data_IF_962004414165
#
_entry.id   IF_962004414165
#
_cell.length_a   1.000
_cell.length_b   1.000
_cell.length_c   1.000
_cell.angle_alpha   90.00
_cell.angle_beta   90.00
_cell.angle_gamma   90.00
#
_symmetry.space_group_name_H-M   'P 1'
#
loop_
_entity.id
_entity.type
_entity.pdbx_description
1 polymer ?
#
# COMPACT_ATOMS: atom_id res chain seq x y z
N UNK A 1 -18.60 19.00 -1.19
CA UNK A 1 -18.49 19.73 -1.81
C UNK A 1 -17.64 18.88 -2.70
N UNK A 2 -17.13 18.52 -4.29
CA UNK A 2 -16.00 18.37 -5.09
C UNK A 2 -15.64 19.11 -5.67
N UNK A 3 -14.25 19.61 -5.77
CA UNK A 3 -13.71 20.44 -6.67
C UNK A 3 -12.78 19.77 -7.53
N UNK A 4 -12.83 19.44 -8.91
CA UNK A 4 -11.38 19.23 -9.49
C UNK A 4 -10.74 20.11 -10.44
N UNK A 5 -9.72 20.29 -10.21
CA UNK A 5 -8.35 21.36 -10.47
C UNK A 5 -9.32 22.82 -10.26
N UNK A 6 -9.32 22.41 -9.08
CA UNK A 6 -10.19 24.15 -8.35
C UNK A 6 -8.17 24.84 -7.92
N UNK A 7 -8.41 26.02 -8.69
CA UNK A 7 -7.34 27.01 -8.28
C UNK A 7 -7.66 27.66 -6.81
N UNK A 8 -6.16 27.36 -6.03
CA UNK A 8 -6.41 27.29 -4.27
C UNK A 8 -6.70 29.12 -4.16
N UNK A 9 -6.63 29.95 -4.86
CA UNK A 9 -6.88 31.40 -4.61
C UNK A 9 -8.50 31.38 -4.71
N UNK A 10 -9.18 30.58 -5.49
CA UNK A 10 -10.36 30.74 -5.24
C UNK A 10 -10.94 30.06 -3.93
N UNK A 11 -10.78 29.54 -2.98
CA UNK A 11 -10.70 28.36 -2.06
C UNK A 11 -11.85 29.44 -1.03
N UNK A 12 -11.27 31.03 -0.59
CA UNK A 12 -12.78 31.58 -0.06
C UNK A 12 -13.92 32.10 -1.12
N UNK A 13 -13.93 31.58 -2.00
CA UNK A 13 -15.01 31.43 -2.73
C UNK A 13 -16.01 30.94 -2.68
N UNK A 14 -15.69 29.64 -1.74
CA UNK A 14 -16.52 28.45 -1.40
C UNK A 14 -18.14 28.47 -0.91
N UNK A 15 -19.41 27.66 -0.68
CA UNK A 15 -20.18 27.99 -0.35
C UNK A 15 -19.85 27.65 1.53
N UNK A 16 -20.78 28.66 2.02
CA UNK A 16 -21.01 28.15 3.20
C UNK A 16 -22.10 28.10 4.06
N UNK A 17 -22.50 27.25 4.53
CA UNK A 17 -21.84 26.49 5.56
C UNK A 17 -20.86 25.34 5.03
N UNK A 18 -20.24 24.52 5.00
CA UNK A 18 -19.66 23.46 4.58
C UNK A 18 -18.79 22.56 5.29
N UNK A 19 -19.35 21.53 5.25
CA UNK A 19 -18.80 20.15 6.11
C UNK A 19 -18.01 19.60 5.75
N UNK A 20 -17.90 18.84 4.40
CA UNK A 20 -17.01 18.52 3.58
C UNK A 20 -17.11 19.21 2.41
N UNK A 21 -15.55 18.96 2.10
CA UNK A 21 -14.19 19.25 0.72
C UNK A 21 -13.56 18.17 0.67
N UNK A 22 -14.30 18.25 -0.55
CA UNK A 22 -12.61 17.19 -1.52
C UNK A 22 -12.24 18.00 -2.86
N UNK A 23 -10.89 18.04 -2.64
CA UNK A 23 -10.19 18.57 -3.59
C UNK A 23 -9.58 17.96 -4.26
N UNK A 24 -9.55 17.50 -5.67
CA UNK A 24 -8.51 16.59 -6.37
C UNK A 24 -8.21 17.32 -7.44
N UNK A 25 -7.17 16.86 -7.93
CA UNK A 25 -5.85 17.57 -9.07
C UNK A 25 -6.06 19.10 -8.66
N UNK A 26 -5.94 19.54 -7.52
CA UNK A 26 -5.49 20.71 -7.52
C UNK A 26 -3.58 21.36 -7.08
N UNK A 27 -3.47 22.69 -7.97
CA UNK A 27 -2.07 23.01 -8.07
C UNK A 27 -2.28 24.00 -7.17
N UNK A 28 -1.18 24.00 -6.19
CA UNK A 28 -0.81 25.45 -5.47
C UNK A 28 0.19 25.56 -5.49
N UNK A 29 0.90 27.34 -5.93
CA UNK A 29 2.35 27.49 -6.03
C UNK A 29 2.98 27.90 -4.30
N UNK A 30 2.27 28.35 -3.36
CA UNK A 30 2.08 28.12 -1.97
C UNK A 30 0.97 27.98 -1.79
N UNK A 31 1.10 27.21 -0.13
CA UNK A 31 -0.27 26.29 0.41
C UNK A 31 -0.34 27.57 1.64
N UNK A 32 -1.63 28.14 1.76
CA UNK A 32 -2.44 28.97 2.59
C UNK A 32 -3.15 28.19 3.24
N UNK A 33 -3.35 28.30 4.87
CA UNK A 33 -4.45 27.31 5.77
C UNK A 33 -5.54 28.47 5.83
N UNK A 34 -5.09 29.69 5.65
CA UNK A 34 -5.78 30.94 6.07
C UNK A 34 -7.53 30.46 5.08
N UNK A 35 -7.13 30.41 3.94
CA UNK A 35 -8.64 29.89 3.49
C UNK A 35 -9.32 29.12 3.68
N UNK A 36 -9.11 27.85 4.09
CA UNK A 36 -9.41 26.42 4.92
C UNK A 36 -9.76 27.01 6.24
N UNK A 37 -9.60 27.93 6.97
CA UNK A 37 -9.89 28.12 8.67
C UNK A 37 -11.11 28.98 8.43
N UNK A 38 -11.44 29.84 6.91
CA UNK A 38 -12.95 30.09 7.03
C UNK A 38 -13.78 29.73 6.92
N UNK A 39 -13.71 28.21 6.75
CA UNK A 39 -14.54 27.16 6.59
C UNK A 39 -14.83 26.28 7.92
N UNK A 40 -15.37 27.60 8.53
CA UNK A 40 -15.86 27.39 10.05
C UNK A 40 -16.82 26.09 10.63
N UNK A 41 -17.28 25.38 9.86
CA UNK A 41 -17.98 23.86 10.20
C UNK A 41 -17.39 22.46 8.80
N UNK A 42 -16.36 22.86 8.62
CA UNK A 42 -15.51 22.00 7.72
C UNK A 42 -15.19 20.70 9.06
N UNK A 43 -15.36 19.48 8.83
CA UNK A 43 -15.43 18.36 9.28
C UNK A 43 -14.14 17.30 8.62
N UNK A 44 -14.35 17.04 7.30
CA UNK A 44 -13.59 16.40 6.33
C UNK A 44 -12.75 17.04 5.39
N UNK A 45 -11.79 16.87 5.15
CA UNK A 45 -11.14 17.22 4.20
C UNK A 45 -10.38 15.71 3.46
N UNK A 46 -10.85 16.09 2.08
CA UNK A 46 -10.22 14.95 1.24
C UNK A 46 -9.32 15.40 0.17
N UNK A 47 -7.76 15.39 0.17
CA UNK A 47 -7.19 15.90 -1.01
C UNK A 47 -6.74 14.93 -1.78
N UNK A 48 -6.86 15.39 -3.03
CA UNK A 48 -6.42 13.31 -4.12
C UNK A 48 -5.74 14.24 -4.84
N UNK A 49 -4.72 13.47 -5.32
CA UNK A 49 -3.80 14.02 -7.07
C UNK A 49 -3.27 15.19 -6.96
N UNK A 50 -2.90 15.88 -5.64
CA UNK A 50 -2.30 17.09 -5.03
C UNK A 50 -0.89 17.18 -4.56
N UNK A 51 -0.19 18.04 -5.04
CA UNK A 51 0.87 17.96 -4.57
C UNK A 51 1.71 18.31 -3.29
N UNK A 52 0.60 18.08 -2.57
CA UNK A 52 0.94 18.07 -1.49
C UNK A 52 2.14 17.56 -0.46
N UNK A 53 2.88 18.60 0.60
CA UNK A 53 4.06 18.11 1.07
C UNK A 53 3.67 17.67 2.46
N UNK A 54 4.29 17.13 3.42
CA UNK A 54 4.27 16.74 4.33
C UNK A 54 4.86 17.85 5.35
N UNK A 55 5.68 19.11 4.91
CA UNK A 55 4.99 20.23 5.72
C UNK A 55 4.03 21.41 5.48
N UNK A 56 3.18 20.76 4.51
CA UNK A 56 1.79 21.62 4.26
C UNK A 56 0.67 21.07 4.65
N UNK A 57 1.18 19.61 4.76
CA UNK A 57 0.03 18.95 5.80
C UNK A 57 0.12 19.10 7.18
N UNK A 58 1.26 19.37 7.71
CA UNK A 58 1.27 19.97 9.45
C UNK A 58 0.59 21.16 9.56
N UNK A 59 0.29 22.30 8.67
CA UNK A 59 -0.36 23.22 8.82
C UNK A 59 -1.86 22.71 8.50
N UNK A 60 -2.28 21.87 8.51
CA UNK A 60 -3.99 20.92 8.80
C UNK A 60 -4.04 21.02 10.11
N UNK A 61 -3.31 20.79 10.46
CA UNK A 61 -3.63 21.18 12.77
C UNK A 61 -4.19 22.28 12.73
N UNK A 62 -4.14 23.69 12.30
CA UNK A 62 -4.44 24.57 12.27
C UNK A 62 -6.41 24.51 12.27
N UNK A 63 -6.50 23.33 11.68
CA UNK A 63 -8.09 23.16 11.62
C UNK A 63 -9.04 22.43 12.64
N UNK A 64 -9.04 22.83 13.59
CA UNK A 64 -9.40 22.60 14.72
C UNK A 64 -10.46 21.49 14.89
N UNK A 65 -11.55 22.47 14.00
CA UNK A 65 -12.80 21.35 13.59
C UNK A 65 -12.83 19.97 12.69
N UNK A 66 -11.65 19.96 12.33
CA UNK A 66 -11.36 18.96 11.10
C UNK A 66 -11.03 17.39 12.22
N UNK A 67 -11.64 16.66 11.73
CA UNK A 67 -11.58 14.85 12.75
C UNK A 67 -11.74 13.85 11.49
N UNK A 68 -11.69 14.29 10.07
CA UNK A 68 -11.58 13.30 9.16
C UNK A 68 -10.33 14.21 7.85
N UNK A 69 -9.56 13.35 7.65
CA UNK A 69 -8.43 14.04 6.94
C UNK A 69 -7.95 12.85 5.75
N UNK A 70 -8.19 13.06 3.95
CA UNK A 70 -7.42 12.21 3.52
C UNK A 70 -6.58 12.56 2.49
N UNK A 71 -5.45 12.44 2.18
CA UNK A 71 -4.37 12.95 1.47
C UNK A 71 -3.95 11.77 0.56
N UNK A 72 -4.28 11.26 -0.42
CA UNK A 72 -4.40 10.30 -1.26
C UNK A 72 -3.71 10.81 -2.82
N UNK A 73 -2.25 9.78 -3.62
CA UNK A 73 -1.76 10.44 -4.34
C UNK A 73 -0.84 12.01 -4.33
N UNK A 74 -0.22 12.08 -3.23
CA UNK A 74 0.51 13.22 -3.19
C UNK A 74 2.07 12.82 -2.73
N UNK A 75 2.55 13.88 -2.37
CA UNK A 75 4.28 14.12 -1.98
C UNK A 75 4.22 14.16 -0.23
N UNK A 76 3.73 13.42 0.30
CA UNK A 76 3.34 13.14 2.00
C UNK A 76 4.63 11.83 1.59
N UNK A 77 5.79 12.42 2.95
CA UNK A 77 6.55 11.56 3.29
C UNK A 77 7.11 11.36 4.58
N UNK A 78 6.28 11.93 5.62
CA UNK A 78 5.90 11.82 7.15
C UNK A 78 5.49 12.29 7.56
N UNK A 79 4.63 11.95 8.70
CA UNK A 79 3.23 12.26 9.39
C UNK A 79 3.78 12.98 10.28
N UNK A 80 3.00 14.21 10.19
CA UNK A 80 3.77 15.23 11.55
C UNK A 80 2.67 15.23 12.67
N UNK A 81 3.41 15.50 13.63
CA UNK A 81 3.04 15.13 15.42
C UNK A 81 1.79 15.89 15.48
N UNK A 82 1.42 17.24 15.05
CA UNK A 82 0.59 17.89 15.05
C UNK A 82 -0.74 17.66 15.02
N UNK A 83 -1.10 16.52 14.18
CA UNK A 83 -2.19 16.19 13.65
C UNK A 83 -3.16 14.84 14.78
N UNK A 84 -2.99 15.28 15.72
CA UNK A 84 -3.55 14.30 17.20
C UNK A 84 -4.85 14.52 17.26
N UNK A 85 -5.26 15.79 17.21
CA UNK A 85 -6.65 15.95 17.01
C UNK A 85 -7.81 15.66 15.76
N UNK A 86 -7.12 14.81 15.19
CA UNK A 86 -8.35 14.08 14.03
C UNK A 86 -8.44 12.47 14.45
N UNK A 87 -9.25 12.51 13.86
CA UNK A 87 -10.07 10.97 14.63
C UNK A 87 -9.66 10.23 13.41
N UNK A 88 -9.71 10.61 12.09
CA UNK A 88 -9.54 9.32 10.79
C UNK A 88 -7.86 10.19 9.91
N UNK A 89 -7.20 9.33 9.61
CA UNK A 89 -6.47 9.95 9.13
C UNK A 89 -5.73 8.97 7.84
N UNK A 90 -6.11 9.41 6.63
CA UNK A 90 -5.86 8.37 5.22
C UNK A 90 -4.92 8.82 4.60
N UNK A 91 -3.62 8.30 4.35
CA UNK A 91 -2.67 8.78 3.34
C UNK A 91 -2.02 7.88 2.79
N UNK A 92 -2.34 6.85 2.35
CA UNK A 92 -2.76 6.07 1.33
C UNK A 92 -1.87 6.26 0.06
N UNK A 93 -1.36 6.13 -0.86
CA UNK A 93 -0.89 5.84 -2.01
C UNK A 93 0.66 7.47 -1.98
N UNK A 94 1.06 7.13 -0.95
CA UNK A 94 1.86 8.58 -0.88
C UNK A 94 3.26 7.86 -0.71
N UNK A 95 4.63 8.25 -1.16
CA UNK A 95 6.27 8.26 -0.33
C UNK A 95 6.49 8.36 1.16
N UNK A 96 5.15 7.73 1.58
CA UNK A 96 5.70 7.53 3.14
C UNK A 96 7.02 6.80 3.61
N UNK A 97 7.78 7.47 4.34
CA UNK A 97 8.92 7.46 4.89
C UNK A 97 8.33 5.93 6.16
N UNK A 98 9.63 5.71 6.72
CA UNK A 98 9.19 4.90 8.08
C UNK A 98 8.70 5.56 9.29
N UNK A 99 7.33 5.68 9.70
CA UNK A 99 7.05 6.12 11.05
C UNK A 99 7.99 6.07 11.90
N UNK A 100 8.15 7.69 12.43
CA UNK A 100 9.39 8.02 13.85
C UNK A 100 8.34 7.85 14.88
N UNK A 101 9.38 7.88 16.01
CA UNK A 101 8.88 8.31 17.20
C UNK A 101 7.65 8.41 17.50
N UNK A 102 7.42 10.29 17.16
CA UNK A 102 6.78 11.12 17.13
C UNK A 102 5.47 10.79 16.12
N UNK A 103 5.53 10.27 15.07
CA UNK A 103 4.95 9.99 13.72
C UNK A 103 3.74 8.74 14.72
N UNK A 104 4.21 7.98 15.31
CA UNK A 104 3.71 7.22 16.14
C UNK A 104 2.70 7.17 17.20
N UNK A 105 3.73 9.23 17.91
CA UNK A 105 2.61 9.38 18.89
C UNK A 105 1.31 9.82 18.53
N UNK A 106 1.02 10.53 17.25
CA UNK A 106 -0.07 10.75 16.69
C UNK A 106 -0.89 9.71 15.65
N UNK A 107 -0.45 8.70 15.57
CA UNK A 107 -0.87 7.28 15.27
C UNK A 107 -1.75 6.81 16.14
N UNK A 108 -1.19 6.92 17.74
CA UNK A 108 -1.62 6.10 18.69
C UNK A 108 -3.23 7.06 19.45
N UNK A 109 -3.14 8.20 19.20
CA UNK A 109 -4.12 8.88 19.11
C UNK A 109 -5.62 8.71 17.93
N UNK A 110 -5.11 8.52 16.95
CA UNK A 110 -5.78 8.57 16.16
C UNK A 110 -7.28 7.13 15.79
N UNK A 111 -8.26 7.01 15.82
CA UNK A 111 -9.00 5.83 14.83
C UNK A 111 -8.99 4.87 14.51
N UNK A 112 -9.01 5.64 12.92
CA UNK A 112 -8.58 5.05 12.07
C UNK A 112 -7.74 5.85 11.32
N UNK A 113 -6.74 4.55 10.67
CA UNK A 113 -5.82 5.20 9.60
C UNK A 113 -5.76 4.02 8.38
N UNK A 114 -4.79 4.96 7.37
CA UNK A 114 -4.73 4.18 6.13
C UNK A 114 -3.37 4.81 5.76
N UNK A 115 -2.44 3.88 5.73
CA UNK A 115 -0.99 4.04 5.17
C UNK A 115 -0.85 3.31 4.13
N UNK A 116 -1.28 2.28 3.59
CA UNK A 116 -0.67 1.23 2.27
C UNK A 116 -0.69 2.01 0.73
N UNK A 117 -0.82 1.30 0.11
CA UNK A 117 -0.49 1.50 -1.12
C UNK A 117 0.74 1.51 -2.11
N UNK A 118 0.69 1.79 -3.12
CA UNK A 118 2.05 1.21 -4.35
C UNK A 118 3.00 2.12 -4.01
N UNK A 119 3.26 3.35 -3.67
CA UNK A 119 4.18 4.38 -3.29
C UNK A 119 4.66 4.50 -2.14
N UNK A 120 4.58 3.86 -1.33
CA UNK A 120 4.90 3.41 0.11
C UNK A 120 5.55 2.40 0.23
N UNK A 121 6.93 2.08 1.03
CA UNK A 121 7.68 1.09 1.13
C UNK A 121 8.30 1.03 2.52
N UNK A 122 7.44 0.65 3.45
CA UNK A 122 8.19 0.28 4.52
C UNK A 122 9.33 -0.38 4.80
N UNK A 123 10.24 -0.42 6.09
CA UNK A 123 11.33 -1.26 6.08
C UNK A 123 10.63 -2.22 7.03
N UNK A 124 11.15 -3.39 7.03
CA UNK A 124 10.78 -4.56 7.87
C UNK A 124 12.00 -5.40 8.06
N UNK A 125 12.37 -6.01 9.84
CA UNK A 125 13.40 -6.63 10.03
C UNK A 125 12.70 -7.37 11.25
N UNK A 126 12.88 -8.79 11.05
CA UNK A 126 12.50 -9.71 11.95
C UNK A 126 13.59 -9.95 12.99
N UNK A 127 14.76 -9.63 13.27
CA UNK A 127 15.55 -9.78 14.40
C UNK A 127 15.83 -8.27 15.05
N UNK A 128 15.34 -6.93 14.39
CA UNK A 128 15.43 -5.84 14.94
C UNK A 128 14.35 -4.93 14.04
N UNK A 129 13.17 -5.05 14.80
CA UNK A 129 11.82 -4.75 14.11
C UNK A 129 11.92 -2.90 14.33
N UNK A 130 11.49 -2.18 13.43
CA UNK A 130 11.41 -1.01 13.43
C UNK A 130 10.26 -0.64 14.87
N UNK A 131 9.93 0.60 14.98
CA UNK A 131 9.06 1.50 16.13
C UNK A 131 7.72 1.13 15.15
N UNK A 132 7.39 1.23 14.18
CA UNK A 132 6.50 0.75 13.37
C UNK A 132 6.03 -0.74 13.12
N UNK A 133 6.99 -1.68 13.42
CA UNK A 133 6.56 -2.78 13.53
C UNK A 133 6.01 -3.64 14.78
N UNK A 134 6.77 -2.80 15.82
CA UNK A 134 6.79 -2.86 17.60
C UNK A 134 5.68 -2.26 17.69
N UNK A 135 4.74 -1.04 17.07
CA UNK A 135 3.48 -0.57 17.56
C UNK A 135 2.39 -1.72 16.41
N UNK A 136 2.86 -2.41 15.38
CA UNK A 136 1.72 -2.77 15.17
C UNK A 136 1.53 -4.42 15.52
N UNK A 137 2.70 -4.52 16.08
CA UNK A 137 2.55 -5.90 17.05
C UNK A 137 1.44 -6.17 18.34
N UNK A 138 1.11 -4.86 18.75
CA UNK A 138 -0.19 -4.41 19.32
C UNK A 138 -1.33 -5.02 18.69
N UNK A 139 -2.11 -5.81 18.95
CA UNK A 139 -3.64 -5.86 18.62
C UNK A 139 -4.77 -5.30 18.62
N UNK A 140 -4.59 -3.83 19.40
CA UNK A 140 -5.33 -2.45 19.63
C UNK A 140 -5.32 -1.98 18.63
N UNK A 141 -3.30 -1.82 18.03
CA UNK A 141 -3.31 -0.36 16.91
C UNK A 141 -3.55 -1.38 15.59
N UNK A 142 -3.17 -2.70 15.17
CA UNK A 142 -3.80 -3.15 14.39
C UNK A 142 -5.25 -3.05 13.22
N UNK A 143 -6.36 -2.90 14.59
CA UNK A 143 -7.98 -2.71 14.49
C UNK A 143 -7.75 -1.10 13.86
N UNK A 144 -7.01 -0.60 14.67
CA UNK A 144 -7.03 0.77 13.46
C UNK A 144 -6.47 1.26 12.45
N UNK A 145 -5.74 0.21 11.82
CA UNK A 145 -5.55 0.58 10.17
C UNK A 145 -6.46 -0.29 9.65
N UNK A 146 -7.13 0.60 8.94
CA UNK A 146 -7.88 0.20 7.87
C UNK A 146 -7.69 -0.82 6.77
N UNK A 147 -6.48 -0.65 6.11
CA UNK A 147 -5.55 -1.38 5.23
C UNK A 147 -5.00 -1.65 5.60
N UNK A 148 -4.65 -2.84 6.19
CA UNK A 148 -3.69 -3.71 7.19
C UNK A 148 -2.91 -4.42 6.30
N UNK A 149 -3.65 -5.00 5.25
CA UNK A 149 -3.42 -6.32 4.13
C UNK A 149 -2.48 -5.66 3.03
N UNK A 150 -2.55 -3.99 2.88
CA UNK A 150 -2.05 -3.54 1.78
C UNK A 150 -1.20 -2.76 2.33
N UNK A 151 -0.06 -3.02 3.31
CA UNK A 151 0.79 -2.47 3.96
C UNK A 151 1.92 -3.17 3.89
N UNK A 152 3.15 -3.08 2.82
CA UNK A 152 3.96 -3.69 2.41
C UNK A 152 5.17 -3.39 2.81
N UNK A 153 6.13 -4.21 3.03
CA UNK A 153 7.80 -3.59 3.52
C UNK A 153 8.27 -4.63 2.70
N UNK A 154 9.71 -4.08 2.52
CA UNK A 154 10.92 -4.67 2.13
C UNK A 154 11.93 -5.15 3.26
N UNK A 155 11.93 -6.55 3.33
CA UNK A 155 12.78 -7.02 4.28
C UNK A 155 14.32 -7.46 3.56
N UNK A 156 15.01 -7.73 4.58
CA UNK A 156 16.98 -8.06 4.04
C UNK A 156 16.22 -9.81 4.23
N UNK A 157 16.49 -10.20 2.95
CA UNK A 157 16.57 -11.78 2.60
C UNK A 157 15.46 -12.51 2.10
N UNK A 158 14.07 -11.63 2.12
CA UNK A 158 13.04 -12.34 1.65
C UNK A 158 12.03 -11.19 0.49
N UNK A 159 12.86 -9.83 0.51
CA UNK A 159 12.28 -8.61 -0.07
C UNK A 159 10.79 -8.45 0.11
N UNK A 160 9.80 -7.88 -0.93
CA UNK A 160 8.98 -6.96 -0.14
C UNK A 160 7.73 -8.30 0.10
N UNK A 161 7.62 -8.11 1.23
CA UNK A 161 6.37 -8.69 2.48
C UNK A 161 5.15 -8.37 2.38
N UNK A 162 3.84 -8.70 2.91
CA UNK A 162 3.33 -8.57 3.63
C UNK A 162 3.91 -8.06 5.05
N UNK A 163 3.71 -6.45 5.28
CA UNK A 163 3.42 -6.19 6.87
C UNK A 163 3.58 -7.42 7.76
N UNK A 164 1.97 -7.16 7.60
CA UNK A 164 1.54 -7.98 8.87
C UNK A 164 2.22 -9.45 9.06
N UNK A 165 2.79 -10.35 7.60
CA UNK A 165 3.29 -11.21 7.21
C UNK A 165 4.80 -11.51 8.39
N UNK A 166 5.38 -9.76 8.33
CA UNK A 166 6.89 -9.68 8.60
C UNK A 166 6.48 -9.48 10.34
N UNK A 167 5.24 -9.60 10.74
CA UNK A 167 4.96 -9.68 12.36
C UNK A 167 5.36 -11.13 12.87
N UNK A 168 6.11 -10.99 13.77
CA UNK A 168 5.92 -12.32 14.47
C UNK A 168 4.49 -12.96 15.00
N UNK A 169 4.52 -14.18 15.43
CA UNK A 169 2.92 -14.54 16.23
C UNK A 169 1.56 -14.57 15.22
N UNK A 170 1.90 -14.57 13.89
CA UNK A 170 1.20 -14.59 13.03
C UNK A 170 1.31 -16.48 12.38
N UNK A 171 0.21 -16.95 11.95
CA UNK A 171 0.39 -18.01 11.79
C UNK A 171 1.13 -18.59 10.21
N UNK A 172 1.25 -17.09 9.33
CA UNK A 172 1.99 -17.49 8.31
C UNK A 172 2.81 -15.96 8.33
N UNK A 173 3.47 -15.65 9.12
CA UNK A 173 4.71 -15.00 9.75
C UNK A 173 5.62 -15.52 8.77
N UNK A 174 6.91 -14.90 7.89
CA UNK A 174 8.10 -15.04 7.94
C UNK A 174 9.07 -15.09 8.68
N UNK A 175 8.48 -13.98 10.00
CA UNK A 175 9.20 -13.75 11.30
C UNK A 175 9.01 -15.52 11.95
N UNK A 176 10.33 -16.15 12.76
CA UNK A 176 10.04 -16.63 13.73
C UNK A 176 9.50 -16.03 14.92
N UNK A 177 8.47 -16.96 15.57
CA UNK A 177 7.98 -16.54 17.49
C UNK A 177 9.27 -16.38 18.31
N UNK A 178 9.66 -15.04 18.77
CA UNK A 178 10.41 -14.85 19.54
C UNK A 178 10.49 -15.89 20.84
N UNK A 179 11.30 -16.50 21.24
CA UNK A 179 11.69 -17.26 22.27
C UNK A 179 11.21 -16.42 23.58
N UNK A 180 10.61 -17.31 24.53
CA UNK A 180 10.14 -16.66 25.84
C UNK A 180 10.82 -15.76 26.37
N UNK A 181 12.20 -15.90 26.66
CA UNK A 181 13.25 -14.68 27.18
C UNK A 181 13.05 -13.48 26.35
N UNK A 182 12.88 -13.52 24.91
CA UNK A 182 13.06 -12.29 24.31
C UNK A 182 11.90 -11.48 24.29
N UNK A 183 11.16 -12.53 24.77
CA UNK A 183 9.48 -11.79 24.53
C UNK A 183 9.77 -10.82 26.21
N UNK A 184 10.44 -11.72 26.93
CA UNK A 184 10.29 -10.88 28.71
C UNK A 184 11.22 -9.37 28.56
N UNK A 185 12.58 -9.79 27.66
CA UNK A 185 13.10 -8.57 27.31
C UNK A 185 12.70 -7.60 26.31
N UNK A 186 11.68 -7.82 25.49
CA UNK A 186 10.72 -6.84 24.58
C UNK A 186 10.02 -6.12 25.63
N UNK A 187 9.05 -6.43 26.55
CA UNK A 187 8.37 -6.15 27.42
C UNK A 187 9.32 -5.31 28.74
N UNK A 188 10.42 -5.54 28.99
CA UNK A 188 11.48 -5.15 29.63
C UNK A 188 11.65 -3.81 29.11
N UNK A 189 11.94 -3.70 28.02
CA UNK A 189 12.42 -2.46 27.20
C UNK A 189 11.16 -1.56 26.82
N UNK A 190 10.08 -1.91 26.89
CA UNK A 190 8.90 -1.17 26.74
C UNK A 190 8.67 0.05 27.79
N UNK A 191 8.88 -1.02 29.39
CA UNK A 191 8.70 -0.39 30.35
C UNK A 191 9.42 0.66 31.20
N UNK A 192 10.65 0.60 30.51
CA UNK A 192 11.84 1.50 30.82
C UNK A 192 11.76 2.65 29.97
N UNK A 193 11.01 2.40 28.91
CA UNK A 193 11.16 3.36 27.93
C UNK A 193 9.62 4.17 28.38
N UNK A 194 8.66 3.92 28.88
CA UNK A 194 7.28 4.23 29.76
C UNK A 194 7.94 4.97 31.04
N UNK A 195 8.80 4.33 31.74
CA UNK A 195 9.50 4.58 33.12
C UNK A 195 10.21 6.23 32.41
N UNK A 196 11.17 6.04 31.84
CA UNK A 196 12.10 6.97 31.61
C UNK A 196 10.98 8.22 31.26
N UNK A 197 10.03 8.17 30.28
CA UNK A 197 9.20 8.89 29.82
C UNK A 197 8.18 10.22 31.09
N UNK A 198 7.84 8.87 31.65
CA UNK A 198 6.94 9.38 33.01
C UNK A 198 8.12 10.57 33.95
N UNK A 199 9.16 9.59 34.27
CA UNK A 199 10.15 10.64 34.75
C UNK A 199 10.50 11.91 34.73
N UNK A 200 10.44 12.12 33.16
CA UNK A 200 10.54 13.36 32.42
C UNK A 200 9.39 14.07 33.05
N UNK A 201 8.37 13.69 32.61
CA UNK A 201 7.11 14.45 33.15
C UNK A 201 6.67 14.79 34.82
N UNK A 202 7.21 14.35 35.48
CA UNK A 202 7.51 14.43 37.02
C UNK A 202 8.08 15.24 37.84
N UNK A 203 9.15 16.21 36.94
CA UNK A 203 10.20 16.65 37.53
C UNK A 203 10.28 18.11 37.04
N UNK A 204 9.11 18.66 37.09
CA UNK A 204 9.11 19.85 37.77
C UNK A 204 10.08 20.33 38.82
N UNK A 205 11.61 20.70 38.53
CA UNK A 205 12.14 21.45 39.63
C UNK A 205 13.25 21.96 38.62
N UNK A 206 13.12 23.19 39.01
CA UNK A 206 14.25 24.25 38.75
C UNK A 206 15.61 23.73 38.99
N UNK A 207 16.33 23.28 37.62
CA UNK A 207 18.02 23.55 37.76
C UNK A 207 18.24 23.88 36.30
N UNK A 208 19.12 25.56 36.83
CA UNK A 208 20.00 25.49 36.14
C UNK A 208 21.57 25.29 35.34
N UNK A 209 21.59 24.06 35.63
CA UNK A 209 22.55 22.63 35.46
C UNK A 209 22.48 22.52 34.14
N UNK A 210 21.50 22.05 33.69
CA UNK A 210 20.87 21.15 32.62
C UNK A 210 21.01 21.95 31.08
N UNK A 211 21.99 23.19 31.19
CA UNK A 211 21.88 23.79 30.11
C UNK A 211 23.72 24.06 29.65
N UNK A 212 24.43 23.76 30.89
CA UNK A 212 25.62 23.28 30.55
C UNK A 212 26.02 21.85 30.24
N UNK A 213 25.33 21.21 30.70
CA UNK A 213 25.41 19.75 30.19
C UNK A 213 25.24 19.51 28.58
N UNK A 214 23.90 20.24 28.42
CA UNK A 214 23.77 20.45 26.92
C UNK A 214 24.53 21.11 25.73
N UNK A 215 24.97 22.13 26.40
CA UNK A 215 26.62 22.94 25.55
C UNK A 215 27.74 22.16 25.32
N UNK A 216 27.81 21.44 26.65
CA UNK A 216 29.43 20.84 26.53
C UNK A 216 29.22 19.49 25.57
N UNK A 217 28.10 19.01 25.26
CA UNK A 217 27.90 18.07 24.36
C UNK A 217 28.01 18.42 23.23
N UNK A 218 27.52 19.46 22.95
CA UNK A 218 27.78 20.11 21.31
C UNK A 218 29.12 20.61 20.52
N UNK A 219 30.02 20.85 22.00
CA UNK A 219 31.26 21.31 20.99
C UNK A 219 32.37 20.19 20.98
N UNK A 220 31.66 18.54 20.85
CA UNK A 220 32.43 17.76 20.88
C UNK A 220 32.43 17.11 19.42
N UNK A 221 31.29 17.56 18.72
CA UNK A 221 31.48 17.31 17.13
C UNK A 221 31.00 18.30 16.02
N UNK A 222 31.84 19.25 16.55
CA UNK A 222 32.20 20.40 15.31
C UNK A 222 33.97 20.48 15.45
N UNK A 223 34.58 19.71 14.76
CA UNK A 223 35.87 20.32 14.25
C UNK A 223 36.57 19.47 12.78
N UNK A 224 35.81 19.62 12.12
CA UNK A 224 36.32 19.27 10.15
C UNK A 224 37.71 20.01 9.91
N UNK A 225 38.75 18.84 10.07
CA UNK A 225 39.76 19.00 9.11
C UNK A 225 40.44 18.44 8.43
N UNK A 226 40.89 18.79 7.18
CA UNK A 226 41.51 18.45 5.98
C UNK A 226 43.00 18.51 5.70
N UNK A 227 43.56 17.35 5.06
CA UNK A 227 44.82 17.65 4.04
C UNK A 227 46.32 17.15 4.74
N UNK A 228 46.84 15.59 4.27
CA UNK A 228 48.24 15.84 3.85
C UNK A 228 49.43 15.48 4.49
N UNK A 229 49.66 13.91 4.66
CA UNK A 229 50.97 13.72 4.17
C UNK A 229 52.33 13.65 5.37
N UNK A 230 52.58 12.45 6.14
CA UNK A 230 53.83 11.62 5.75
C UNK A 230 53.81 10.04 6.73
N UNK A 231 54.15 8.93 6.43
CA UNK A 231 54.97 8.26 6.83
C UNK A 231 55.52 8.23 8.04
N UNK A 232 54.68 6.71 8.56
CA UNK A 232 55.75 5.42 9.18
C UNK A 232 55.21 4.51 9.37
N UNK A 233 56.05 3.56 8.88
CA UNK A 233 55.40 1.84 8.44
C UNK A 233 55.16 1.17 9.92
N UNK A 234 54.15 0.51 10.40
CA UNK A 234 54.04 -0.72 10.65
C UNK A 234 52.68 -1.94 10.12
N UNK A 235 53.09 -2.92 9.74
CA UNK A 235 52.41 -3.86 9.11
C UNK A 235 52.97 -5.17 9.63
N UNK A 236 51.68 -6.49 9.72
CA UNK A 236 50.65 -6.52 9.35
C UNK A 236 49.75 -7.97 10.89
N UNK A 237 48.35 -7.99 10.70
CA UNK A 237 48.22 -8.85 10.88
C UNK A 237 46.36 -9.05 10.11
N UNK A 238 45.94 -9.62 9.09
CA UNK A 238 44.70 -9.39 8.48
C UNK A 238 44.12 -10.35 8.80
N UNK A 239 42.95 -10.51 9.79
CA UNK A 239 41.40 -11.58 9.40
C UNK A 239 40.74 -10.59 7.91
N UNK A 240 40.63 -11.36 7.16
CA UNK A 240 39.49 -11.34 6.28
C UNK A 240 37.88 -11.30 6.41
N UNK A 241 37.05 -10.20 6.81
CA UNK A 241 35.44 -11.11 6.58
C UNK A 241 35.09 -10.35 4.86
N UNK A 242 34.95 -11.44 4.23
CA UNK A 242 34.46 -11.74 2.88
C UNK A 242 32.98 -11.27 2.39
N UNK A 243 32.85 -9.60 2.31
CA UNK A 243 31.46 -9.36 1.67
C UNK A 243 31.63 -10.04 0.40
N UNK A 244 30.16 -10.77 0.54
CA UNK A 244 30.06 -11.35 -1.10
C UNK A 244 28.72 -10.17 -1.79
N UNK A 245 29.71 -9.73 -3.06
CA UNK A 245 29.01 -9.06 -3.76
C UNK A 245 27.70 -10.10 -4.78
N UNK A 246 26.57 -10.20 -3.96
CA UNK A 246 25.45 -10.80 -4.81
C UNK A 246 24.70 -9.95 -6.19
N UNK A 247 25.67 -9.94 -7.32
CA UNK A 247 24.93 -9.63 -7.90
C UNK A 247 23.05 -9.73 -8.38
N UNK A 248 23.36 -8.07 -8.86
CA UNK A 248 21.79 -7.51 -9.54
C UNK A 248 21.15 -8.57 -9.96
N UNK A 249 20.38 -9.27 -9.36
CA UNK A 249 19.37 -9.99 -10.43
C UNK A 249 17.78 -8.34 -11.29
N UNK A 250 18.23 -7.84 -12.03
CA UNK A 250 17.00 -7.24 -12.68
C UNK A 250 16.10 -8.10 -12.58
N UNK A 251 14.78 -7.98 -11.99
CA UNK A 251 13.75 -8.45 -12.38
C UNK A 251 12.62 -7.48 -12.59
N UNK A 252 12.68 -7.24 -14.32
CA UNK A 252 11.45 -6.56 -14.93
C UNK A 252 10.39 -6.62 -14.39
N UNK A 253 9.33 -5.52 -13.67
CA UNK A 253 7.72 -6.06 -13.70
C UNK A 253 7.01 -4.86 -14.79
N UNK A 254 7.41 -5.02 -15.82
CA UNK A 254 6.40 -4.67 -16.42
C UNK A 254 4.94 -4.12 -16.04
N UNK A 255 4.36 -3.22 -16.49
CA UNK A 255 2.96 -2.95 -16.01
C UNK A 255 2.07 -3.86 -15.87
N UNK A 256 1.47 -3.99 -14.99
CA UNK A 256 0.28 -5.10 -15.15
C UNK A 256 -0.22 -5.90 -16.42
N UNK A 257 0.13 -7.38 -16.93
CA UNK A 257 -0.53 -8.11 -17.26
C UNK A 257 -1.32 -9.52 -16.59
N UNK A 258 -0.76 -9.74 -15.43
CA UNK A 258 -0.42 -11.00 -15.04
C UNK A 258 -2.24 -11.56 -14.12
N UNK A 259 -3.21 -10.21 -14.18
CA UNK A 259 -4.53 -11.18 -13.51
C UNK A 259 -5.45 -11.19 -15.01
N UNK A 260 -4.98 -10.50 -16.27
CA UNK A 260 -5.02 -10.77 -17.70
C UNK A 260 -4.50 -11.85 -18.40
N UNK A 261 -3.66 -12.32 -17.71
CA UNK A 261 -3.17 -13.72 -18.45
C UNK A 261 -3.71 -14.73 -17.53
N UNK A 262 -3.65 -14.78 -16.35
CA UNK A 262 -4.19 -15.70 -15.70
C UNK A 262 -5.68 -16.22 -15.90
N UNK A 263 -6.32 -14.72 -15.93
CA UNK A 263 -7.67 -15.08 -16.26
C UNK A 263 -7.95 -15.89 -17.86
N UNK A 264 -6.95 -15.49 -18.80
CA UNK A 264 -6.73 -16.18 -20.15
C UNK A 264 -6.25 -17.49 -20.09
N UNK A 265 -5.71 -17.93 -19.29
CA UNK A 265 -5.31 -19.08 -19.18
C UNK A 265 -6.72 -20.09 -18.13
N UNK A 266 -7.78 -19.54 -17.46
CA UNK A 266 -8.28 -20.19 -16.76
C UNK A 266 -9.73 -20.45 -17.72
N UNK A 267 -9.82 -19.71 -18.46
CA UNK A 267 -10.57 -19.65 -19.83
C UNK A 267 -10.44 -20.96 -20.72
N UNK A 268 -8.93 -20.46 -21.46
CA UNK A 268 -8.38 -21.75 -22.00
C UNK A 268 -8.96 -22.50 -21.57
N UNK A 269 -8.71 -23.27 -20.52
CA UNK A 269 -8.49 -24.25 -19.87
C UNK A 269 -10.24 -24.51 -19.35
N UNK A 270 -10.80 -24.39 -19.16
CA UNK A 270 -12.37 -24.34 -19.38
C UNK A 270 -12.86 -24.78 -20.63
N UNK A 271 -12.62 -23.84 -21.78
CA UNK A 271 -13.09 -24.54 -23.14
C UNK A 271 -12.38 -25.75 -23.45
N UNK A 272 -10.64 -26.34 -22.99
CA UNK A 272 -10.30 -27.45 -22.93
C UNK A 272 -11.41 -28.67 -22.27
N UNK A 273 -12.01 -28.09 -20.88
CA UNK A 273 -12.46 -29.17 -20.32
C UNK A 273 -14.23 -29.43 -20.64
N UNK A 274 -14.50 -28.04 -21.93
CA UNK A 274 -16.10 -28.40 -22.59
C UNK A 274 -16.05 -29.41 -23.14
N UNK A 275 -14.57 -28.88 -24.52
CA UNK A 275 -14.67 -29.83 -25.36
C UNK A 275 -14.08 -31.70 -25.36
N UNK A 276 -13.20 -31.65 -24.00
CA UNK A 276 -13.57 -32.85 -23.51
C UNK A 276 -14.83 -33.76 -23.09
N UNK A 277 -15.54 -32.81 -22.83
CA UNK A 277 -16.88 -33.09 -22.12
C UNK A 277 -17.93 -33.55 -23.64
N UNK A 278 -17.88 -32.51 -24.41
CA UNK A 278 -18.25 -32.87 -25.81
C UNK A 278 -18.42 -33.81 -26.75
N UNK A 279 -16.87 -34.31 -26.59
CA UNK A 279 -16.31 -35.38 -27.05
C UNK A 279 -17.00 -36.74 -26.32
N UNK A 280 -16.91 -36.88 -25.25
CA UNK A 280 -17.06 -37.91 -24.39
C UNK A 280 -18.98 -38.47 -24.81
N UNK A 281 -19.85 -37.16 -24.52
CA UNK A 281 -20.76 -37.16 -24.96
C UNK A 281 -21.44 -37.60 -26.32
N UNK A 282 -20.51 -37.06 -27.17
CA UNK A 282 -21.16 -37.63 -28.64
C UNK A 282 -19.99 -39.25 -28.74
N UNK A 283 -19.46 -39.70 -28.07
CA UNK A 283 -18.81 -40.83 -28.44
C UNK A 283 -19.66 -41.78 -27.26
N UNK A 284 -20.37 -41.53 -26.06
CA UNK A 284 -21.29 -41.74 -25.35
C UNK A 284 -22.46 -42.39 -26.53
N UNK A 285 -22.82 -40.77 -26.87
CA UNK A 285 -24.31 -41.58 -27.76
C UNK A 285 -23.95 -42.19 -29.01
N UNK A 286 -22.80 -41.87 -29.93
CA UNK A 286 -22.75 -43.08 -30.82
C UNK A 286 -22.48 -44.35 -30.21
N UNK A 287 -22.15 -44.90 -29.26
CA UNK A 287 -21.73 -45.92 -28.79
C UNK A 287 -22.31 -46.65 -28.03
N UNK A 288 -23.57 -45.92 -26.95
CA UNK A 288 -24.60 -46.88 -26.21
C UNK A 288 -25.79 -46.43 -26.71
N UNK A 289 -26.07 -45.20 -27.67
CA UNK A 289 -27.66 -45.43 -28.32
C UNK A 289 -27.35 -46.15 -29.71
N UNK A 290 -27.01 -46.99 -30.67
CA UNK A 290 -27.17 -47.21 -31.98
C UNK A 290 -27.98 -47.10 -32.87
N UNK A 291 -29.26 -47.23 -31.81
CA UNK A 291 -30.52 -47.69 -32.48
C UNK A 291 -31.36 -46.29 -32.82
N UNK A 292 -31.15 -45.36 -32.45
CA UNK A 292 -32.26 -43.99 -32.94
C UNK A 292 -31.21 -43.82 -34.22
N UNK A 293 -30.42 -43.33 -34.49
CA UNK A 293 -29.53 -43.04 -35.51
C UNK A 293 -29.74 -43.47 -36.81
N UNK A 294 -29.80 -44.87 -36.87
CA UNK A 294 -30.37 -45.81 -37.62
C UNK A 294 -32.10 -45.10 -38.29
N UNK A 295 -33.10 -45.32 -37.67
CA UNK A 295 -34.27 -44.76 -37.85
C UNK A 295 -34.64 -43.60 -38.42
N UNK A 296 -33.42 -42.47 -37.78
CA UNK A 296 -33.19 -41.16 -38.71
C UNK A 296 -33.24 -41.31 -39.59
N UNK A 297 -32.02 -41.98 -39.99
CA UNK A 297 -31.25 -41.80 -41.42
C UNK A 297 -32.39 -42.62 -42.30
N UNK A 298 -33.30 -43.59 -41.87
CA UNK A 298 -33.96 -44.31 -43.03
C UNK A 298 -35.44 -43.38 -43.09
N UNK A 299 -35.57 -42.41 -42.02
CA UNK A 299 -36.66 -41.46 -42.45
C UNK A 299 -36.45 -40.90 -43.39
N UNK A 300 -35.17 -39.69 -42.85
CA UNK A 300 -34.48 -38.84 -43.82
C UNK A 300 -34.40 -38.90 -45.15
N UNK A 301 -34.25 -40.48 -45.92
CA UNK A 301 -34.56 -41.02 -47.28
C UNK A 301 -35.38 -40.85 -47.83
N UNK A 302 -36.34 -41.49 -46.79
CA UNK A 302 -37.73 -41.97 -47.52
C UNK A 302 -38.74 -40.07 -47.85
N UNK A 303 -37.86 -39.16 -47.02
CA UNK A 303 -38.84 -37.60 -47.37
C UNK A 303 -37.69 -37.23 -48.85
N UNK A 304 -36.83 -37.66 -48.83
CA UNK A 304 -35.76 -36.55 -50.09
C UNK A 304 -36.03 -37.27 -50.94
N UNK A 305 -36.93 -38.65 -51.33
CA UNK A 305 -37.14 -39.79 -52.33
C UNK A 305 -38.49 -38.90 -53.11
N UNK A 306 -38.99 -38.27 -52.75
CA UNK A 306 -40.41 -37.79 -53.01
C UNK A 306 -40.67 -36.26 -53.91
N UNK A 307 -39.36 -35.81 -53.74
CA UNK A 307 -39.24 -33.90 -54.16
C UNK A 307 -38.67 -34.19 -55.41
N UNK A 308 -37.66 -35.21 -55.88
CA UNK A 308 -36.83 -34.80 -56.80
C UNK A 308 -37.35 -35.69 -58.60
N UNK A 309 -38.54 -35.48 -58.42
CA UNK A 309 -39.43 -36.15 -59.76
C UNK A 309 -40.48 -34.81 -60.46
N UNK A 310 -40.60 -33.82 -59.89
CA UNK A 310 -41.34 -33.02 -60.30
C UNK A 310 -41.05 -31.38 -60.34
N UNK A 311 -40.47 -30.90 -61.28
CA UNK A 311 -40.58 -29.51 -62.03
C UNK A 311 -39.54 -29.38 -63.04
N UNK A 312 -39.42 -30.15 -63.98
CA UNK A 312 -38.33 -28.90 -65.23
C UNK A 312 -39.30 -29.45 -67.24
N UNK A 313 -39.95 -28.54 -66.99
CA UNK A 313 -40.39 -28.74 -68.44
C UNK A 313 -41.46 -27.28 -68.47
N UNK A 314 -40.64 -26.21 -68.90
CA UNK A 314 -41.44 -25.71 -69.99
C UNK A 314 -40.69 -24.52 -70.49
N UNK A 315 -41.05 -24.27 -71.87
CA UNK A 315 -40.00 -23.11 -72.24
C UNK A 315 -40.50 -21.91 -73.17
N UNK A 316 -40.22 -20.46 -73.43
CA UNK A 316 -40.47 -19.75 -74.30
C UNK A 316 -39.78 -18.69 -74.99
N UNK A 317 -40.05 -18.64 -76.52
CA UNK A 317 -39.24 -18.15 -77.33
C UNK A 317 -39.02 -16.74 -76.98
N UNK A 318 -37.55 -15.85 -77.63
CA UNK A 318 -37.66 -14.96 -79.01
C UNK A 318 -36.53 -14.67 -79.10
N UNK A 319 -35.60 -14.14 -79.85
CA UNK A 319 -35.85 -13.78 -81.45
C UNK A 319 -34.33 -13.53 -82.07
N UNK A 320 -34.33 -14.41 -83.28
CA UNK A 320 -33.87 -13.22 -84.82
C UNK A 320 -33.04 -14.61 -85.63
#
# INVERSE_FOLDING_TARGET
MVCNKLRWDKLGKLPSPLTQLHLNQTDWKVFEVTNLKELKQLKVLKIANSKMTSQELALLSDLSNLTHLEVTASSITTIPDSLKHLSHLYLSDNPLEQPTATSLITLDALKKIRLGGNFTRFACDCESPSDFQRWLMKEKNQGKIDDLEDLLCDSTGYGLVGMLEALPGTNESVCVDPTEETKQWMTFVENTRKGGLERLSTSTVKSTTLKSIVETLNELENVEMSSEMSTVRTKPTSTMSTTMKYRKKYKDYDNEPHKFVNVLIFLLFLCVIVLIISIGVTVYLKFWHPEELQLKRRKKERTNGISEVRREAEPLQTLS
#
